data_IF_411707122001
#
_entry.id   IF_411707122001
#
_cell.length_a   1.000
_cell.length_b   1.000
_cell.length_c   1.000
_cell.angle_alpha   90.00
_cell.angle_beta   90.00
_cell.angle_gamma   90.00
#
_symmetry.space_group_name_H-M   'P 1'
#
loop_
_entity.id
_entity.type
_entity.pdbx_description
1 polymer ?
#
# COMPACT_ATOMS: atom_id res chain seq x y z
N UNK A 1 -22.07 3.46 -15.51
CA UNK A 1 -20.71 4.05 -15.18
C UNK A 1 -19.93 3.07 -16.36
N UNK A 2 -19.32 4.04 -16.80
CA UNK A 2 -18.46 3.56 -18.11
C UNK A 2 -17.16 2.58 -17.51
N UNK A 3 -16.58 1.71 -17.90
CA UNK A 3 -15.38 1.06 -17.48
C UNK A 3 -13.79 2.03 -17.00
N UNK A 4 -14.27 2.93 -18.13
CA UNK A 4 -12.84 4.22 -18.25
C UNK A 4 -12.91 5.09 -16.94
N UNK A 5 -14.39 5.27 -16.57
CA UNK A 5 -14.70 5.91 -15.08
C UNK A 5 -14.13 5.32 -13.79
N UNK A 6 -14.70 4.24 -13.80
CA UNK A 6 -14.43 3.34 -12.78
C UNK A 6 -12.99 2.95 -12.57
N UNK A 7 -11.94 2.48 -13.81
CA UNK A 7 -10.75 2.54 -13.59
C UNK A 7 -9.96 4.16 -13.02
N UNK A 8 -10.40 5.18 -13.43
CA UNK A 8 -10.23 6.58 -13.03
C UNK A 8 -10.43 6.91 -11.63
N UNK A 9 -11.58 6.50 -11.08
CA UNK A 9 -12.31 6.39 -9.43
C UNK A 9 -10.85 5.75 -9.17
N UNK A 10 -10.76 4.77 -9.59
CA UNK A 10 -9.99 3.84 -8.47
C UNK A 10 -8.49 4.71 -8.56
N UNK A 11 -7.86 4.90 -9.02
CA UNK A 11 -6.49 5.54 -9.43
C UNK A 11 -6.59 6.84 -8.80
N UNK A 12 -7.78 7.39 -8.72
CA UNK A 12 -7.74 8.39 -7.64
C UNK A 12 -7.96 8.52 -6.34
N UNK A 13 -8.61 7.12 -5.83
CA UNK A 13 -8.78 6.39 -4.72
C UNK A 13 -7.25 6.18 -4.51
N UNK A 14 -6.58 5.67 -5.00
CA UNK A 14 -5.22 5.22 -4.42
C UNK A 14 -4.16 6.29 -4.33
N UNK A 15 -4.06 7.58 -5.00
CA UNK A 15 -3.95 8.91 -4.91
C UNK A 15 -3.90 9.39 -3.46
N UNK A 16 -5.61 9.60 -3.30
CA UNK A 16 -6.21 9.80 -1.69
C UNK A 16 -5.64 8.84 -0.83
N UNK A 17 -5.32 7.96 -0.89
CA UNK A 17 -4.54 6.87 0.17
C UNK A 17 -3.65 7.60 0.43
N UNK A 18 -2.39 7.45 -0.55
CA UNK A 18 -1.55 7.09 -0.57
C UNK A 18 -0.74 8.67 -0.25
N UNK A 19 -1.72 10.50 -0.40
CA UNK A 19 -1.74 11.35 0.31
C UNK A 19 -1.84 11.77 1.66
N UNK A 20 -3.21 10.32 2.39
CA UNK A 20 -3.50 10.74 3.65
C UNK A 20 -2.72 9.76 4.49
N UNK A 21 -1.95 8.86 3.75
CA UNK A 21 -0.70 7.99 4.50
C UNK A 21 0.69 8.97 4.77
N UNK A 22 0.70 9.94 3.86
CA UNK A 22 2.20 10.96 4.23
C UNK A 22 1.85 12.20 4.67
N UNK A 23 0.35 12.18 5.65
CA UNK A 23 0.45 13.09 6.64
C UNK A 23 1.31 13.32 7.98
N UNK A 24 1.79 14.53 8.13
CA UNK A 24 3.25 14.37 9.17
C UNK A 24 2.97 14.73 10.21
N UNK A 25 1.88 14.71 10.70
CA UNK A 25 1.38 15.06 12.41
C UNK A 25 1.20 13.83 12.93
N UNK A 26 1.88 13.88 14.12
CA UNK A 26 2.64 12.85 15.16
C UNK A 26 2.48 11.58 15.33
N UNK A 27 2.05 10.92 14.43
CA UNK A 27 2.35 8.95 13.97
C UNK A 27 2.51 9.11 12.90
N UNK A 28 3.44 9.20 12.10
CA UNK A 28 4.07 9.30 10.24
C UNK A 28 4.44 7.92 10.66
N UNK A 29 3.31 7.15 9.59
CA UNK A 29 3.47 5.52 9.95
C UNK A 29 4.77 5.00 9.06
N UNK A 30 5.72 4.28 9.31
CA UNK A 30 6.55 3.77 8.49
C UNK A 30 6.37 3.17 7.39
N UNK A 31 7.04 2.72 6.66
CA UNK A 31 6.92 2.26 5.23
C UNK A 31 6.63 1.15 5.62
N UNK A 32 6.64 0.06 6.31
CA UNK A 32 6.44 -1.36 6.24
C UNK A 32 4.92 -1.10 6.86
N UNK A 33 3.96 0.14 7.49
CA UNK A 33 2.71 -0.40 7.91
C UNK A 33 2.33 0.74 6.66
N UNK A 34 2.59 1.36 6.06
CA UNK A 34 2.15 1.76 4.91
C UNK A 34 2.00 0.83 3.56
N UNK A 35 2.73 -0.09 3.28
CA UNK A 35 2.94 -1.62 2.54
C UNK A 35 2.08 -2.25 3.07
N UNK A 36 1.61 -2.66 4.33
CA UNK A 36 0.63 -3.61 4.88
C UNK A 36 -0.54 -2.95 5.04
N UNK A 37 -1.24 -1.87 5.28
CA UNK A 37 -2.07 -1.14 4.80
C UNK A 37 -2.96 -1.21 3.66
N UNK A 38 -1.56 -0.66 2.29
CA UNK A 38 -2.23 -1.49 0.91
C UNK A 38 -2.63 -2.38 0.50
N UNK A 39 -1.24 -3.18 1.21
CA UNK A 39 -2.11 -5.11 0.78
C UNK A 39 -3.39 -5.39 1.53
N UNK A 40 -3.69 -4.85 2.48
CA UNK A 40 -4.95 -5.16 2.97
C UNK A 40 -6.01 -4.61 2.49
N UNK A 41 -5.68 -3.52 1.51
CA UNK A 41 -6.48 -2.99 0.71
C UNK A 41 -6.88 -3.66 -0.54
N UNK A 42 -6.22 -4.69 -0.71
CA UNK A 42 -6.21 -5.53 -2.14
C UNK A 42 -5.36 -4.83 -3.23
N UNK A 43 -4.31 -3.78 -3.02
CA UNK A 43 -3.51 -3.31 -3.93
C UNK A 43 -2.14 -4.43 -3.93
N UNK A 44 -2.14 -4.43 -5.19
CA UNK A 44 -0.84 -5.59 -6.14
C UNK A 44 0.67 -5.44 -5.52
N UNK A 45 1.42 -5.69 -5.36
CA UNK A 45 2.83 -5.59 -4.86
C UNK A 45 3.26 -4.30 -5.98
N UNK A 46 3.27 -4.52 -7.36
CA UNK A 46 3.70 -3.95 -8.07
C UNK A 46 3.20 -2.16 -8.62
N UNK A 47 1.63 -2.12 -8.06
CA UNK A 47 0.85 -0.65 -8.06
C UNK A 47 1.83 -0.61 -6.15
N UNK A 48 2.04 -0.65 -5.37
CA UNK A 48 2.26 -0.43 -4.19
C UNK A 48 3.83 -0.21 -4.45
N UNK A 49 4.74 -0.47 -5.25
CA UNK A 49 5.63 -0.14 -5.49
C UNK A 49 5.86 0.79 -6.38
N UNK A 50 5.11 0.96 -7.26
CA UNK A 50 4.81 2.52 -7.90
C UNK A 50 3.81 4.14 -7.21
N UNK A 51 3.55 3.70 -5.80
CA UNK A 51 2.28 4.26 -5.24
C UNK A 51 4.03 4.89 -3.88
N UNK A 52 4.50 3.95 -3.58
CA UNK A 52 5.49 4.35 -2.88
C UNK A 52 6.88 4.74 -3.00
N UNK A 53 7.42 4.47 -4.54
CA UNK A 53 8.46 4.93 -5.34
C UNK A 53 9.58 3.51 -4.93
N UNK A 54 9.44 2.48 -4.83
CA UNK A 54 9.91 1.28 -4.27
C UNK A 54 10.26 -0.09 -5.74
N UNK A 55 10.46 -0.68 -5.41
CA UNK A 55 11.14 -2.25 -6.40
C UNK A 55 9.82 -2.70 -5.79
N UNK A 56 9.72 -3.67 -6.54
CA UNK A 56 8.80 -4.50 -6.77
C UNK A 56 9.22 -5.44 -5.65
N UNK A 57 10.38 -5.98 -5.78
CA UNK A 57 11.39 -6.59 -4.64
C UNK A 57 11.20 -6.35 -3.62
N UNK A 58 11.46 -4.83 -3.51
CA UNK A 58 11.43 -4.79 -1.94
C UNK A 58 10.15 -4.82 -1.15
N UNK A 59 9.09 -4.83 -2.07
CA UNK A 59 7.87 -4.49 -1.91
C UNK A 59 7.24 -6.37 -1.13
N UNK A 60 7.91 -7.03 -2.03
CA UNK A 60 7.87 -8.75 -1.89
C UNK A 60 8.37 -8.93 -0.63
N UNK A 61 9.72 -8.36 -0.43
CA UNK A 61 10.29 -9.03 0.78
C UNK A 61 9.87 -8.79 2.12
N UNK A 62 9.29 -7.18 2.11
CA UNK A 62 8.63 -6.81 3.30
C UNK A 62 6.96 -7.31 3.37
N UNK A 63 6.19 -7.77 2.34
CA UNK A 63 5.51 -8.38 2.49
C UNK A 63 5.79 -10.12 3.03
N UNK A 64 6.26 -10.33 2.53
CA UNK A 64 6.92 -11.68 3.61
C UNK A 64 6.86 -11.73 4.49
N UNK A 65 8.10 -10.59 5.21
CA UNK A 65 8.20 -10.21 6.42
C UNK A 65 6.87 -10.16 7.23
N UNK A 66 6.13 -9.36 6.86
CA UNK A 66 4.82 -9.20 7.58
C UNK A 66 3.78 -10.62 7.57
N UNK A 67 3.94 -11.18 6.62
CA UNK A 67 3.07 -12.46 6.85
C UNK A 67 3.52 -13.25 7.90
N UNK A 68 5.17 -13.85 7.96
CA UNK A 68 5.91 -14.38 9.02
C UNK A 68 5.44 -13.52 10.32
N UNK A 69 5.52 -12.33 10.57
CA UNK A 69 5.45 -11.95 11.71
C UNK A 69 3.63 -12.01 12.46
N UNK A 70 2.86 -12.13 11.83
CA UNK A 70 1.42 -12.57 11.87
C UNK A 70 1.36 -13.88 12.46
N UNK A 71 1.60 -14.91 11.58
CA UNK A 71 1.80 -16.18 11.98
C UNK A 71 2.40 -16.54 13.34
N UNK A 72 3.54 -15.64 13.94
CA UNK A 72 3.72 -16.13 14.96
C UNK A 72 3.60 -14.94 16.22
N UNK A 73 2.31 -14.51 15.96
CA UNK A 73 1.72 -14.13 16.83
C UNK A 73 0.24 -14.67 17.17
N UNK A 74 -0.21 -15.83 16.68
CA UNK A 74 -1.41 -16.51 16.56
C UNK A 74 -0.36 -18.03 17.37
#
# INVERSE_FOLDING_TARGET
MDKNELQSTNKLLRVIVALLLRRKDEKTLTLRQQIEILSDLGIKPAEIAEILGRTNTYINKELSGIRKSRKQAE
#
